data_IF_400515612152
#
_entry.id   IF_400515612152
#
_cell.length_a   1.000
_cell.length_b   1.000
_cell.length_c   1.000
_cell.angle_alpha   90.00
_cell.angle_beta   90.00
_cell.angle_gamma   90.00
#
_symmetry.space_group_name_H-M   'P 1'
#
loop_
_entity.id
_entity.type
_entity.pdbx_description
1 polymer ?
#
# COMPACT_ATOMS: atom_id res chain seq x y z
N UNK A 1 27.87 -69.91 14.33
CA UNK A 1 27.68 -68.75 15.47
C UNK A 1 28.80 -67.50 15.07
N UNK A 2 27.83 -66.88 14.87
CA UNK A 2 28.02 -65.53 15.85
C UNK A 2 26.63 -64.49 15.22
N UNK A 3 25.87 -64.50 16.15
CA UNK A 3 24.55 -63.62 16.55
C UNK A 3 25.09 -62.17 17.13
N UNK A 4 24.93 -61.12 16.57
CA UNK A 4 24.44 -59.97 17.40
C UNK A 4 23.58 -58.92 16.28
N UNK A 5 22.48 -58.76 16.91
CA UNK A 5 21.36 -57.71 16.20
C UNK A 5 21.95 -56.55 17.16
N UNK A 6 21.90 -55.25 16.30
CA UNK A 6 21.10 -53.95 16.64
C UNK A 6 20.48 -53.38 15.80
N UNK A 7 19.44 -52.81 15.96
CA UNK A 7 18.38 -51.82 16.47
C UNK A 7 18.77 -50.29 15.55
N UNK A 8 17.86 -49.71 14.76
CA UNK A 8 17.08 -48.46 15.60
C UNK A 8 17.07 -47.38 14.15
N UNK A 9 15.67 -48.02 13.36
CA UNK A 9 15.11 -46.58 13.04
C UNK A 9 15.48 -44.98 13.15
N UNK A 10 15.64 -44.75 12.06
CA UNK A 10 15.12 -42.90 12.01
C UNK A 10 14.38 -42.70 10.96
N UNK A 11 13.24 -42.21 11.42
CA UNK A 11 11.88 -41.52 10.98
C UNK A 11 12.82 -39.70 10.20
N UNK A 12 13.05 -39.95 9.16
CA UNK A 12 13.24 -38.92 8.71
C UNK A 12 12.18 -38.07 8.63
N UNK A 13 11.65 -37.15 9.87
CA UNK A 13 11.12 -35.93 10.04
C UNK A 13 11.17 -35.29 8.90
N UNK A 14 9.84 -35.63 7.63
CA UNK A 14 9.25 -34.70 6.86
C UNK A 14 8.98 -33.24 7.87
N UNK A 15 9.86 -32.36 7.84
CA UNK A 15 8.96 -30.80 8.64
C UNK A 15 8.51 -30.50 7.50
N UNK A 16 7.10 -30.47 7.54
CA UNK A 16 6.26 -29.85 7.80
C UNK A 16 6.13 -28.43 7.94
N UNK A 17 6.65 -27.86 6.56
CA UNK A 17 6.72 -26.04 6.60
C UNK A 17 5.34 -25.78 6.70
N UNK A 18 4.71 -25.66 8.02
CA UNK A 18 3.40 -25.10 8.29
C UNK A 18 3.71 -24.05 7.90
N UNK A 19 3.06 -23.55 6.94
CA UNK A 19 3.24 -22.16 6.51
C UNK A 19 2.61 -21.18 7.38
N UNK A 20 3.31 -20.15 7.40
CA UNK A 20 3.07 -18.98 8.73
C UNK A 20 1.62 -18.68 8.93
N UNK A 21 0.87 -18.78 10.03
CA UNK A 21 -1.03 -18.58 9.98
C UNK A 21 -0.60 -16.97 9.68
N UNK A 22 -1.64 -17.10 8.77
CA UNK A 22 -0.99 -15.38 8.59
C UNK A 22 -2.47 -15.10 9.29
N UNK A 23 -2.36 -13.68 9.82
CA UNK A 23 -3.50 -12.59 10.80
C UNK A 23 -4.26 -12.17 9.72
N UNK A 24 -5.40 -12.15 9.91
CA UNK A 24 -6.92 -11.34 9.10
C UNK A 24 -7.19 -10.20 10.38
N UNK A 25 -7.14 -9.48 10.13
CA UNK A 25 -8.61 -8.10 10.45
C UNK A 25 -10.12 -9.20 10.49
N UNK A 26 -10.21 -7.93 12.20
CA UNK A 26 -11.55 -8.32 12.47
C UNK A 26 -12.72 -7.17 12.30
N UNK A 27 -13.48 -7.00 11.57
CA UNK A 27 -14.63 -6.12 11.65
C UNK A 27 -15.41 -6.89 12.71
N UNK A 28 -16.17 -6.15 13.73
CA UNK A 28 -17.53 -6.27 14.42
C UNK A 28 -18.80 -6.07 13.72
N UNK A 29 -19.33 -7.32 14.40
CA UNK A 29 -20.81 -6.52 13.48
C UNK A 29 -21.68 -5.48 13.75
N UNK A 30 -21.90 -4.81 13.27
CA UNK A 30 -22.39 -3.28 13.85
C UNK A 30 -21.59 -1.73 14.51
N UNK A 31 -19.87 -2.17 14.48
CA UNK A 31 -18.78 -1.32 14.56
C UNK A 31 -18.46 -0.47 13.55
N UNK A 32 -17.87 0.59 14.00
CA UNK A 32 -16.72 0.86 13.49
C UNK A 32 -15.57 0.22 13.09
N UNK A 33 -15.09 -0.26 11.90
CA UNK A 33 -14.25 -1.26 11.23
C UNK A 33 -13.14 0.17 12.00
N UNK A 34 -12.34 -0.12 13.16
CA UNK A 34 -11.18 0.31 13.29
C UNK A 34 -9.46 -0.36 13.17
N UNK A 35 -10.01 -1.57 13.34
CA UNK A 35 -8.49 -2.24 12.70
C UNK A 35 -7.66 -1.91 11.94
N UNK A 36 -6.32 -1.67 12.16
CA UNK A 36 -5.42 -1.03 11.63
C UNK A 36 -4.48 -2.44 11.50
N UNK A 37 -3.19 -2.15 10.55
CA UNK A 37 -1.89 -3.55 10.26
C UNK A 37 -1.62 -2.52 11.41
N UNK A 38 -1.01 -3.65 12.16
CA UNK A 38 0.11 -3.38 13.58
C UNK A 38 1.42 -3.65 13.54
N UNK A 39 1.40 -4.89 11.89
CA UNK A 39 2.85 -4.95 11.98
C UNK A 39 3.81 -3.67 11.86
N UNK A 40 5.13 -4.21 11.74
CA UNK A 40 6.26 -2.84 11.35
C UNK A 40 6.26 -2.27 10.08
N UNK A 41 6.22 -1.25 9.43
CA UNK A 41 6.51 -1.12 8.13
C UNK A 41 7.70 -2.02 7.64
N UNK A 42 7.72 -2.74 6.70
CA UNK A 42 8.81 -3.15 6.45
C UNK A 42 10.38 -2.50 5.88
N UNK A 43 11.47 -3.21 5.73
CA UNK A 43 12.58 -2.68 5.09
C UNK A 43 12.78 -2.61 3.46
N UNK A 44 12.59 -1.14 2.90
CA UNK A 44 12.24 -0.85 1.87
C UNK A 44 13.19 0.05 0.51
N UNK A 45 13.31 -0.85 -0.39
CA UNK A 45 14.34 0.14 -0.85
C UNK A 45 13.55 0.47 -2.23
N UNK A 46 14.05 2.02 -2.24
CA UNK A 46 13.44 2.76 -3.37
C UNK A 46 13.90 2.96 -4.37
N UNK A 47 14.09 2.75 -5.94
CA UNK A 47 14.29 3.06 -7.23
C UNK A 47 13.60 3.82 -7.81
N UNK A 48 14.07 4.67 -9.25
CA UNK A 48 14.21 5.54 -10.14
C UNK A 48 15.02 5.23 -10.97
N UNK A 49 14.55 5.54 -12.11
CA UNK A 49 15.18 5.58 -13.60
C UNK A 49 16.29 6.78 -12.68
N UNK A 50 17.23 6.26 -14.18
CA UNK A 50 18.40 7.56 -14.08
C UNK A 50 18.23 9.12 -14.37
N UNK A 51 17.30 9.25 -15.24
CA UNK A 51 16.75 10.53 -16.21
C UNK A 51 15.90 10.99 -15.09
N UNK A 52 15.12 10.31 -14.25
CA UNK A 52 14.52 11.12 -13.24
C UNK A 52 15.38 10.90 -11.80
N UNK A 53 16.60 11.11 -11.25
CA UNK A 53 17.70 11.44 -10.11
C UNK A 53 17.49 13.04 -9.78
N UNK A 54 17.47 13.78 -11.17
CA UNK A 54 17.47 15.29 -10.88
C UNK A 54 15.63 15.76 -10.33
N UNK A 55 15.13 14.70 -10.45
CA UNK A 55 13.73 15.03 -9.84
C UNK A 55 13.94 15.25 -8.65
N UNK A 56 13.43 17.06 -8.23
CA UNK A 56 13.02 17.11 -6.91
C UNK A 56 12.10 16.25 -6.22
N UNK A 57 12.54 15.49 -5.46
CA UNK A 57 11.11 14.48 -4.63
C UNK A 57 10.72 15.36 -3.11
N UNK A 58 11.62 16.92 -2.42
CA UNK A 58 11.08 17.12 -1.36
C UNK A 58 9.81 17.88 -1.61
N UNK A 59 9.67 18.41 -2.99
CA UNK A 59 8.59 19.01 -3.44
C UNK A 59 7.53 18.26 -3.43
N UNK A 60 7.40 16.90 -3.76
CA UNK A 60 6.14 15.68 -3.98
C UNK A 60 5.13 16.12 -3.32
N UNK A 61 3.72 16.11 -4.08
CA UNK A 61 2.74 16.68 -3.04
C UNK A 61 1.97 15.22 -3.25
N UNK A 62 1.73 14.71 -4.04
CA UNK A 62 1.20 13.53 -4.68
C UNK A 62 1.56 12.35 -4.18
N UNK A 63 1.31 11.17 -4.12
CA UNK A 63 1.82 9.56 -4.95
C UNK A 63 0.65 8.99 -4.99
N UNK A 64 0.99 8.61 -6.36
CA UNK A 64 -0.06 7.32 -6.81
C UNK A 64 0.29 5.77 -6.28
N UNK A 65 -0.13 4.82 -5.94
CA UNK A 65 0.77 3.63 -6.22
C UNK A 65 -0.34 2.97 -6.95
N UNK A 66 0.14 2.26 -8.02
CA UNK A 66 -0.54 1.43 -9.11
C UNK A 66 0.04 -0.31 -8.61
N UNK A 67 -0.68 -1.21 -7.90
CA UNK A 67 -0.69 -2.28 -8.13
C UNK A 67 -1.49 -3.13 -8.01
N UNK A 68 -1.36 -4.94 -8.54
CA UNK A 68 -1.83 -5.85 -8.70
C UNK A 68 -2.61 -6.26 -7.61
N UNK A 69 -4.00 -6.81 -7.92
CA UNK A 69 -4.44 -7.87 -6.89
C UNK A 69 -3.53 -8.55 -6.24
N UNK A 70 -2.69 -9.43 -7.16
CA UNK A 70 -1.88 -10.43 -6.46
C UNK A 70 -0.40 -10.11 -6.04
N UNK A 71 0.09 -9.04 -5.78
CA UNK A 71 1.16 -8.29 -5.54
C UNK A 71 0.88 -7.83 -4.17
N UNK A 72 -0.81 -7.50 -3.99
CA UNK A 72 -1.12 -6.85 -2.57
C UNK A 72 -0.85 -8.25 -1.92
N UNK A 73 -1.39 -9.09 -2.23
CA UNK A 73 -1.52 -10.43 -1.10
C UNK A 73 0.09 -10.64 -1.07
N UNK A 74 0.94 -10.69 -1.49
CA UNK A 74 2.19 -10.97 -1.77
C UNK A 74 2.74 -10.13 -0.68
N UNK A 75 2.58 -8.84 -0.90
CA UNK A 75 3.20 -7.99 -0.47
C UNK A 75 2.38 -8.24 1.71
N UNK A 76 1.53 -8.44 2.04
CA UNK A 76 0.84 -9.03 2.95
C UNK A 76 1.12 -9.86 3.43
N UNK A 77 1.35 -11.07 2.87
CA UNK A 77 1.66 -12.13 3.28
C UNK A 77 3.01 -12.39 3.76
N UNK A 78 3.95 -11.45 3.07
CA UNK A 78 5.53 -11.00 3.79
C UNK A 78 5.41 -10.40 5.09
N UNK A 79 4.34 -9.25 5.49
CA UNK A 79 4.22 -8.26 6.90
C UNK A 79 2.91 -9.68 7.92
N UNK A 80 2.78 -10.37 7.01
CA UNK A 80 1.79 -11.36 8.41
C UNK A 80 0.76 -11.43 7.94
N UNK A 81 0.10 -10.84 7.05
CA UNK A 81 -1.24 -10.67 6.78
C UNK A 81 -1.99 -10.93 5.64
N UNK A 82 -2.92 -11.72 5.80
CA UNK A 82 -4.04 -11.92 4.50
C UNK A 82 -4.78 -10.97 4.32
N UNK A 83 -4.60 -10.62 3.13
CA UNK A 83 -5.37 -9.35 2.15
C UNK A 83 -6.84 -9.68 1.78
N UNK A 84 -7.61 -9.29 2.32
CA UNK A 84 -8.76 -9.24 2.33
C UNK A 84 -9.36 -7.70 1.33
N UNK A 85 -10.09 -8.22 0.16
CA UNK A 85 -10.51 -7.58 -0.77
C UNK A 85 -11.88 -6.88 -0.24
N UNK A 86 -12.47 -7.30 0.68
CA UNK A 86 -14.00 -6.63 0.86
C UNK A 86 -13.54 -5.41 1.95
N UNK A 87 -12.43 -5.53 2.57
CA UNK A 87 -11.86 -4.42 3.90
C UNK A 87 -10.35 -3.74 3.52
N UNK A 88 -10.65 -3.24 2.32
CA UNK A 88 -9.09 -2.75 1.41
C UNK A 88 -8.57 -1.72 2.26
N UNK A 89 -9.71 -0.55 3.14
CA UNK A 89 -9.03 0.67 3.77
C UNK A 89 -7.52 0.61 4.33
N UNK A 90 -7.93 -0.49 5.71
CA UNK A 90 -6.35 -0.63 6.60
C UNK A 90 -4.85 -1.12 5.21
N UNK A 91 -5.13 -1.92 4.58
CA UNK A 91 -3.81 -2.09 4.42
C UNK A 91 -3.53 -0.84 2.82
N UNK A 92 -4.61 0.02 2.05
CA UNK A 92 -4.52 0.46 1.66
C UNK A 92 -3.50 1.91 2.30
N UNK A 93 -4.09 2.05 3.50
CA UNK A 93 -3.17 3.17 4.26
C UNK A 93 -1.74 2.34 4.93
N UNK A 94 -1.74 1.29 4.69
CA UNK A 94 -0.28 0.48 4.93
C UNK A 94 0.37 0.52 4.41
N UNK A 95 0.33 0.76 3.01
CA UNK A 95 0.45 0.95 1.24
C UNK A 95 1.26 2.07 1.00
N UNK A 96 -0.03 3.19 1.98
CA UNK A 96 0.65 4.40 1.74
C UNK A 96 2.17 4.63 2.99
N UNK A 97 2.16 3.81 4.22
CA UNK A 97 3.22 3.76 5.04
C UNK A 97 4.53 3.50 4.10
N UNK A 98 4.12 2.02 3.39
CA UNK A 98 5.61 1.64 2.76
C UNK A 98 6.13 2.58 2.13
N UNK A 99 4.98 3.64 0.84
CA UNK A 99 5.13 4.39 -0.08
C UNK A 99 5.74 5.71 0.62
N UNK A 100 5.57 5.79 1.72
CA UNK A 100 6.01 7.02 2.64
C UNK A 100 7.30 7.26 2.95
N UNK A 101 8.14 5.78 3.44
CA UNK A 101 8.80 5.11 3.50
C UNK A 101 10.11 5.46 2.90
N UNK A 102 9.88 4.81 1.18
CA UNK A 102 10.22 4.17 0.56
C UNK A 102 10.74 5.35 -0.64
N UNK A 103 9.82 6.71 -0.75
CA UNK A 103 10.03 7.55 -1.17
C UNK A 103 10.45 8.74 -0.55
N UNK A 104 10.15 9.22 0.79
CA UNK A 104 10.35 10.28 1.74
C UNK A 104 11.24 9.71 2.68
N UNK A 105 11.32 8.48 2.81
CA UNK A 105 12.30 8.05 4.25
C UNK A 105 11.86 8.45 5.31
N UNK A 106 10.24 8.52 5.72
CA UNK A 106 9.36 8.40 6.31
C UNK A 106 9.20 10.01 6.98
N UNK A 107 9.92 11.07 5.97
CA UNK A 107 9.74 12.38 6.91
C UNK A 107 8.43 12.84 6.44
N UNK A 108 7.66 11.90 5.49
CA UNK A 108 6.15 13.03 5.38
C UNK A 108 5.56 11.78 5.64
N UNK A 109 4.15 12.00 5.65
CA UNK A 109 2.84 11.20 6.25
C UNK A 109 1.83 11.59 5.08
N UNK A 110 1.62 10.19 4.32
CA UNK A 110 0.20 10.19 3.31
C UNK A 110 -0.84 10.14 3.69
N UNK A 111 -1.90 10.49 3.45
CA UNK A 111 -3.48 10.45 3.34
C UNK A 111 -3.56 10.15 2.42
N UNK A 112 -4.87 9.45 2.31
CA UNK A 112 -5.43 8.41 0.98
C UNK A 112 -6.25 9.62 0.28
N UNK A 113 -6.36 9.95 -0.57
CA UNK A 113 -7.26 10.66 -1.00
C UNK A 113 -8.40 10.35 -2.02
N UNK A 114 -7.88 9.17 -2.99
CA UNK A 114 -9.02 8.85 -3.90
C UNK A 114 -8.71 7.06 -4.39
N UNK A 115 -9.17 6.47 -4.92
CA UNK A 115 -8.89 5.22 -5.25
C UNK A 115 -9.38 4.28 -6.54
N UNK A 116 -9.38 3.95 -7.64
CA UNK A 116 -10.09 3.59 -8.54
C UNK A 116 -9.08 2.02 -9.12
N UNK A 117 -10.41 0.90 -9.05
CA UNK A 117 -10.03 -0.14 -9.56
C UNK A 117 -9.81 -0.47 -11.36
N UNK A 118 -8.82 -0.69 -11.60
CA UNK A 118 -8.89 -0.83 -13.72
C UNK A 118 -8.36 -2.48 -13.72
N UNK A 119 -10.02 -3.52 -13.75
CA UNK A 119 -9.41 -4.50 -14.09
C UNK A 119 -9.06 -5.07 -12.63
N UNK A 120 -7.56 -6.04 -12.99
CA UNK A 120 -6.77 -6.82 -11.63
C UNK A 120 -6.03 -6.19 -10.76
N UNK A 121 -5.65 -4.50 -11.81
CA UNK A 121 -4.88 -3.47 -10.63
C UNK A 121 -5.88 -2.29 -9.55
N UNK A 122 -5.05 -1.67 -9.25
CA UNK A 122 -5.36 -0.79 -7.96
C UNK A 122 -4.21 0.55 -8.00
N UNK A 123 -5.49 1.79 -8.63
CA UNK A 123 -4.38 3.06 -8.11
C UNK A 123 -4.78 3.34 -7.03
N UNK A 124 -4.42 3.37 -6.17
CA UNK A 124 -4.52 4.47 -4.79
C UNK A 124 -3.36 5.53 -4.77
N UNK A 125 -4.79 6.83 -4.87
CA UNK A 125 -4.01 8.03 -4.58
C UNK A 125 -3.89 8.71 -3.05
N UNK A 126 -2.58 9.84 -3.07
CA UNK A 126 -2.06 9.99 -1.56
C UNK A 126 -2.11 11.32 -2.02
N UNK A 127 -2.17 12.35 -0.42
CA UNK A 127 -1.43 13.51 -0.66
C UNK A 127 -1.00 14.02 0.66
N UNK A 128 0.32 14.42 0.36
CA UNK A 128 0.97 14.87 1.58
C UNK A 128 0.38 15.51 2.92
N UNK A 129 0.56 15.60 3.86
CA UNK A 129 0.16 16.38 5.09
C UNK A 129 0.52 17.79 4.88
N UNK A 130 1.77 18.21 4.35
CA UNK A 130 2.15 19.50 4.01
C UNK A 130 1.37 20.09 2.87
N UNK A 131 0.83 19.57 1.55
CA UNK A 131 0.11 19.69 0.73
C UNK A 131 -1.15 20.18 1.62
N UNK A 132 -1.88 19.30 2.08
CA UNK A 132 -3.15 19.36 2.95
C UNK A 132 -3.02 20.88 3.95
N UNK A 133 -2.26 20.51 4.77
CA UNK A 133 -2.09 21.93 5.04
C UNK A 133 -1.90 23.65 4.59
N UNK A 134 -0.94 23.42 3.73
CA UNK A 134 -1.27 24.54 2.91
C UNK A 134 -2.62 25.33 1.99
N UNK A 135 -3.04 23.98 1.89
CA UNK A 135 -4.75 24.19 1.30
C UNK A 135 -5.82 24.66 2.29
N UNK A 136 -5.61 24.08 3.52
CA UNK A 136 -6.29 24.64 4.47
C UNK A 136 -6.06 26.03 4.77
N UNK A 137 -4.73 26.36 4.79
CA UNK A 137 -4.18 28.11 5.76
C UNK A 137 -4.72 29.08 4.29
N UNK A 138 -4.82 28.57 3.44
CA UNK A 138 -4.82 28.87 2.15
C UNK A 138 -6.66 29.30 1.75
N UNK A 139 -7.79 28.14 2.33
CA UNK A 139 -8.95 28.33 2.98
C UNK A 139 -9.07 29.52 4.01
N UNK A 140 -8.67 29.24 4.93
CA UNK A 140 -8.71 30.42 6.43
C UNK A 140 -8.25 31.67 6.12
N UNK A 141 -7.47 32.00 5.05
CA UNK A 141 -7.65 33.33 4.43
C UNK A 141 -8.65 34.15 3.73
N UNK A 142 -9.59 33.55 3.63
CA UNK A 142 -11.05 34.41 3.12
C UNK A 142 -11.10 34.86 1.72
N UNK A 143 -10.06 34.78 0.68
CA UNK A 143 -9.93 34.54 -0.45
C UNK A 143 -10.85 33.05 -1.26
N UNK A 144 -11.85 33.88 -1.67
CA UNK A 144 -12.89 33.08 -2.39
C UNK A 144 -12.03 31.83 -3.63
N UNK A 145 -10.79 32.29 -4.20
CA UNK A 145 -10.37 31.29 -5.23
C UNK A 145 -8.63 31.62 -4.51
N UNK A 146 -8.50 31.18 -3.26
CA UNK A 146 -7.09 30.44 -3.33
C UNK A 146 -6.19 29.91 -4.33
N UNK A 147 -5.40 30.33 -5.05
CA UNK A 147 -4.81 29.55 -6.09
C UNK A 147 -4.48 28.11 -5.44
N UNK A 148 -4.60 27.07 -5.53
CA UNK A 148 -4.52 25.72 -5.32
C UNK A 148 -2.46 25.60 -5.05
N UNK A 149 -1.98 25.48 -4.05
CA UNK A 149 -0.46 24.87 -4.10
C UNK A 149 -0.44 23.64 -5.75
N UNK A 150 0.85 23.88 -6.23
CA UNK A 150 1.52 23.01 -7.31
C UNK A 150 1.38 21.71 -6.72
N UNK A 151 0.81 21.19 -8.40
CA UNK A 151 0.78 19.70 -7.83
C UNK A 151 1.82 19.03 -8.51
N UNK A 152 2.75 18.37 -7.73
CA UNK A 152 3.74 17.91 -8.19
C UNK A 152 3.64 16.22 -7.63
N UNK A 153 3.27 14.92 -8.83
CA UNK A 153 2.41 13.38 -8.41
C UNK A 153 4.20 12.70 -8.97
N UNK A 154 4.11 11.71 -8.09
CA UNK A 154 5.17 10.45 -8.29
C UNK A 154 3.69 9.16 -8.36
N UNK A 155 4.44 8.33 -9.31
CA UNK A 155 3.95 7.08 -9.25
C UNK A 155 4.84 5.92 -8.78
N UNK A 156 4.29 5.18 -8.17
CA UNK A 156 4.85 4.26 -7.31
C UNK A 156 4.32 2.74 -7.61
N UNK A 157 5.03 1.72 -7.85
CA UNK A 157 5.11 0.42 -8.29
C UNK A 157 6.01 -0.52 -7.76
N UNK A 158 5.40 -1.73 -6.73
CA UNK A 158 6.06 -2.61 -6.12
C UNK A 158 6.77 -3.93 -7.50
N UNK A 159 8.04 -3.78 -6.87
CA UNK A 159 8.31 -5.36 -7.67
C UNK A 159 7.78 -6.49 -6.28
N UNK A 160 8.00 -7.54 -6.54
CA UNK A 160 7.86 -8.88 -6.31
C UNK A 160 8.35 -8.84 -5.31
N UNK A 161 7.27 -8.99 -3.96
CA UNK A 161 7.63 -9.61 -2.77
C UNK A 161 8.75 -11.10 -3.03
N UNK A 162 9.99 -10.64 -2.36
CA UNK A 162 10.81 -11.84 -1.67
C UNK A 162 11.21 -12.04 -0.04
N UNK A 163 10.55 -13.28 0.23
CA UNK A 163 11.32 -13.93 1.18
C UNK A 163 11.97 -13.51 1.97
N UNK A 164 12.33 -12.67 2.71
CA UNK A 164 13.39 -12.49 4.09
C UNK A 164 14.24 -11.23 3.15
N UNK A 165 13.99 -10.48 2.37
CA UNK A 165 14.37 -9.68 1.74
C UNK A 165 13.72 -7.94 1.94
N UNK A 166 14.24 -6.71 1.86
CA UNK A 166 13.86 -5.58 1.94
C UNK A 166 12.59 -5.66 0.52
N UNK A 167 11.16 -4.78 1.08
CA UNK A 167 10.52 -4.70 -0.44
C UNK A 167 11.05 -3.69 -1.30
N UNK A 168 11.45 -3.82 -2.35
CA UNK A 168 11.56 -2.95 -3.65
C UNK A 168 10.49 -2.71 -4.20
N UNK A 169 10.45 -0.67 -4.24
CA UNK A 169 9.40 -0.04 -4.78
C UNK A 169 10.60 0.48 -5.95
N UNK A 170 9.73 1.31 -6.93
CA UNK A 170 10.06 1.94 -8.52
C UNK A 170 8.79 3.45 -8.08
N UNK A 171 9.72 4.33 -8.39
CA UNK A 171 9.04 5.68 -8.42
C UNK A 171 9.26 6.03 -9.94
N UNK A 172 8.38 7.11 -10.03
CA UNK A 172 8.99 8.21 -11.42
C UNK A 172 8.02 9.23 -10.98
N UNK A 173 8.29 10.11 -11.82
CA UNK A 173 7.05 11.26 -12.34
C UNK A 173 5.78 10.65 -12.69
N UNK A 174 4.67 11.21 -12.14
CA UNK A 174 3.53 10.67 -12.53
C UNK A 174 3.26 10.96 -14.08
N UNK A 175 2.89 10.19 -15.18
CA UNK A 175 2.35 10.46 -16.36
C UNK A 175 1.12 11.32 -16.64
N UNK A 176 1.61 12.07 -17.61
CA UNK A 176 -0.17 13.43 -17.86
C UNK A 176 -1.18 13.15 -17.70
N UNK A 177 -1.93 11.97 -18.15
CA UNK A 177 -3.20 11.84 -17.21
C UNK A 177 -3.43 11.17 -16.19
N UNK A 178 -2.38 10.59 -15.23
CA UNK A 178 -2.64 10.75 -13.76
C UNK A 178 -2.49 11.69 -13.18
N UNK A 179 -1.45 12.60 -13.34
CA UNK A 179 -1.29 13.91 -13.22
C UNK A 179 -2.52 14.98 -13.37
N UNK A 180 -2.92 15.03 -14.32
CA UNK A 180 -4.33 15.96 -14.42
C UNK A 180 -5.49 15.27 -13.93
N UNK A 181 -5.48 13.45 -13.58
CA UNK A 181 -6.76 13.40 -12.96
C UNK A 181 -6.73 13.71 -11.32
N UNK A 182 -5.58 13.83 -10.48
CA UNK A 182 -5.02 13.92 -9.71
C UNK A 182 -5.35 15.47 -9.33
N UNK A 183 -5.20 16.93 -9.93
CA UNK A 183 -5.63 17.83 -10.27
C UNK A 183 -7.20 18.03 -10.05
N UNK A 184 -7.57 17.42 -10.74
CA UNK A 184 -9.52 17.44 -10.30
C UNK A 184 -9.81 16.95 -9.14
N UNK A 185 -8.88 15.65 -8.49
CA UNK A 185 -10.05 15.04 -7.52
C UNK A 185 -9.86 16.01 -6.57
N UNK A 186 -11.09 15.87 -5.75
CA UNK A 186 -11.01 16.47 -4.47
C UNK A 186 -10.98 15.82 -3.15
N UNK A 187 -10.48 15.86 -2.02
CA UNK A 187 -10.47 15.38 -0.47
C UNK A 187 -11.90 14.83 -0.18
N UNK A 188 -11.65 13.59 -0.47
CA UNK A 188 -12.43 12.84 0.14
C UNK A 188 -13.33 12.72 1.38
N UNK A 189 -14.42 13.03 1.55
CA UNK A 189 -14.69 13.61 2.76
C UNK A 189 -14.86 12.69 4.03
N UNK A 190 -13.98 11.59 4.35
CA UNK A 190 -14.44 10.66 4.70
C UNK A 190 -14.87 9.60 4.46
N UNK A 191 -14.60 8.30 4.49
CA UNK A 191 -15.10 6.76 4.65
C UNK A 191 -16.32 6.37 4.96
N UNK A 192 -17.52 7.13 3.85
CA UNK A 192 -18.56 6.69 4.34
C UNK A 192 -18.54 5.62 3.08
N UNK A 193 -19.58 4.61 3.92
CA UNK A 193 -19.32 3.25 3.15
C UNK A 193 -17.90 1.79 2.87
N UNK A 194 -17.81 1.30 4.05
CA UNK A 194 -18.00 -0.02 4.26
C UNK A 194 -19.69 -0.34 3.41
N UNK A 195 -19.31 -0.63 2.36
CA UNK A 195 -20.75 -0.86 1.36
C UNK A 195 -20.37 -1.54 0.10
N UNK A 196 -20.17 -2.98 0.22
CA UNK A 196 -20.45 -3.36 -1.38
C UNK A 196 -21.11 -3.09 -2.08
N UNK A 197 -20.29 -2.72 -2.86
CA UNK A 197 -21.12 -3.59 -4.32
C UNK A 197 -20.43 -4.54 -4.57
N UNK A 198 -21.10 -5.57 -4.35
CA UNK A 198 -20.64 -7.16 -4.92
C UNK A 198 -21.50 -6.77 -6.01
N UNK A 199 -20.71 -6.88 -7.15
CA UNK A 199 -21.05 -7.01 -8.86
C UNK A 199 -19.69 -7.78 -9.19
N UNK A 200 -19.26 -8.53 -8.91
CA UNK A 200 -18.42 -9.34 -10.04
C UNK A 200 -19.01 -11.17 -10.27
N UNK A 201 -19.25 -11.32 -11.06
CA UNK A 201 -19.51 -12.69 -10.87
C UNK A 201 -18.46 -13.44 -10.53
N UNK A 202 -18.80 -14.69 -9.68
CA UNK A 202 -17.90 -16.20 -9.15
C UNK A 202 -17.92 -16.39 -10.72
N UNK A 203 -16.60 -16.52 -11.43
CA UNK A 203 -16.21 -17.80 -12.52
C UNK A 203 -15.95 -18.77 -11.66
N UNK A 204 -16.43 -19.65 -11.51
CA UNK A 204 -16.04 -21.29 -11.18
C UNK A 204 -14.52 -21.34 -11.98
#
# INVERSE_FOLDING_TARGET
MDTIADSTTSLDLQADEASPKLRTLKCEPGGICVDTIDAPVPEVRATTEECFRAFDRDNVTHVVIQVTISRQAEIFRQVGYQYDWDWPGPFWEFLGKIAAKGVFDDKTELRELNYIPLGRREFIAYTTSMWTAAVETGKVGGTAQAERPPVKVVEVSFKKAQPGQPLELRWAPARGPIAAKIKECKPNPKYLMCQRTTNRPIRS
#
